data_IF_935093490920
#
_entry.id   IF_935093490920
#
_cell.length_a   1.000
_cell.length_b   1.000
_cell.length_c   1.000
_cell.angle_alpha   90.00
_cell.angle_beta   90.00
_cell.angle_gamma   90.00
#
_symmetry.space_group_name_H-M   'P 1'
#
loop_
_entity.id
_entity.type
_entity.pdbx_description
1 polymer ?
#
# COMPACT_ATOMS: atom_id res chain seq x y z
N UNK A 1 26.90 -2.99 13.17
CA UNK A 1 27.05 -1.13 12.39
C UNK A 1 27.91 -1.52 11.31
N UNK A 2 27.09 -2.10 10.31
CA UNK A 2 27.48 -2.45 8.89
C UNK A 2 26.41 -2.12 8.21
N UNK A 3 26.55 -0.85 7.46
CA UNK A 3 25.18 -0.58 6.05
C UNK A 3 25.17 0.85 5.34
N UNK A 4 26.45 1.32 4.99
CA UNK A 4 27.15 2.40 4.39
C UNK A 4 25.93 3.07 3.24
N UNK A 5 25.63 4.01 3.27
CA UNK A 5 24.78 4.80 2.14
C UNK A 5 23.33 4.46 1.98
N UNK A 6 23.09 3.18 2.19
CA UNK A 6 21.80 3.20 1.66
C UNK A 6 20.75 3.32 2.34
N UNK A 7 21.26 3.13 4.17
CA UNK A 7 20.22 2.93 5.13
C UNK A 7 20.32 4.46 5.56
N UNK A 8 21.50 4.83 5.21
CA UNK A 8 21.24 6.71 5.82
C UNK A 8 20.33 7.74 4.84
N UNK A 9 19.65 7.09 3.40
CA UNK A 9 18.71 7.76 2.99
C UNK A 9 17.72 7.70 3.35
N UNK A 10 17.31 6.54 3.51
CA UNK A 10 16.16 5.85 4.20
C UNK A 10 15.42 6.90 5.44
N UNK A 11 16.58 6.97 6.19
CA UNK A 11 16.57 7.53 8.20
C UNK A 11 16.81 9.28 7.60
N UNK A 12 17.21 9.68 6.81
CA UNK A 12 16.88 10.88 6.27
C UNK A 12 15.28 11.72 6.14
N UNK A 13 14.90 10.85 5.31
CA UNK A 13 13.18 10.85 5.28
C UNK A 13 12.52 11.58 6.63
N UNK A 14 13.11 10.43 7.97
CA UNK A 14 12.35 10.88 9.15
C UNK A 14 12.64 11.98 9.90
N UNK A 15 13.79 12.45 9.56
CA UNK A 15 14.17 13.81 10.77
C UNK A 15 13.84 15.28 9.64
N UNK A 16 13.41 15.33 8.21
CA UNK A 16 12.84 16.32 8.26
C UNK A 16 12.48 17.29 8.58
N UNK A 17 11.22 16.63 9.43
CA UNK A 17 10.15 17.52 9.94
C UNK A 17 10.36 17.85 11.47
N UNK A 18 11.86 17.58 12.15
CA UNK A 18 12.41 17.80 13.23
C UNK A 18 13.79 18.93 12.95
N UNK A 19 14.07 18.41 11.59
CA UNK A 19 16.22 19.50 11.83
C UNK A 19 15.57 20.12 10.76
N UNK A 20 16.09 21.39 11.57
CA UNK A 20 16.43 23.00 10.36
C UNK A 20 17.87 22.41 9.70
N UNK A 21 17.97 21.58 8.16
CA UNK A 21 19.37 21.49 7.92
C UNK A 21 20.39 22.25 7.51
N UNK A 22 19.98 23.38 7.56
CA UNK A 22 20.77 24.77 7.03
C UNK A 22 21.50 24.82 7.90
N UNK A 23 20.81 24.46 9.51
CA UNK A 23 21.56 24.40 11.02
C UNK A 23 22.51 23.77 11.10
N UNK A 24 22.18 22.25 10.70
CA UNK A 24 22.75 20.88 10.86
C UNK A 24 24.32 20.97 11.03
N UNK A 25 24.91 20.25 12.03
CA UNK A 25 26.18 20.07 12.24
C UNK A 25 26.47 18.96 12.85
N UNK A 26 27.27 17.56 12.11
CA UNK A 26 27.39 16.32 12.90
C UNK A 26 28.42 16.62 14.13
N UNK A 27 28.95 17.82 14.56
CA UNK A 27 30.07 17.62 15.55
C UNK A 27 29.26 18.55 16.82
N UNK A 28 27.92 19.09 16.77
CA UNK A 28 27.10 19.71 17.71
C UNK A 28 25.61 19.79 17.74
N UNK A 29 24.96 19.52 18.79
CA UNK A 29 23.69 19.88 18.45
C UNK A 29 23.28 20.66 19.36
N UNK A 30 22.48 21.50 18.47
CA UNK A 30 21.32 22.89 19.59
C UNK A 30 20.42 23.07 19.26
N UNK A 31 19.80 24.02 19.93
CA UNK A 31 18.20 24.16 19.74
C UNK A 31 17.54 24.76 18.48
N UNK A 32 18.31 25.58 17.85
CA UNK A 32 19.04 26.14 16.60
C UNK A 32 18.46 25.58 14.90
N UNK A 33 18.63 24.42 15.78
CA UNK A 33 18.91 22.79 14.79
C UNK A 33 17.61 22.25 14.57
N UNK A 34 16.71 22.92 15.20
CA UNK A 34 15.25 22.43 15.02
C UNK A 34 14.28 23.14 14.94
N UNK A 35 13.23 22.68 14.12
CA UNK A 35 11.90 23.79 13.75
C UNK A 35 11.38 23.95 14.71
N UNK A 36 10.75 25.34 15.47
CA UNK A 36 10.18 25.62 16.18
C UNK A 36 8.59 24.62 16.23
N UNK A 37 8.69 24.18 16.83
CA UNK A 37 7.17 23.14 16.29
C UNK A 37 6.59 23.49 18.52
N UNK A 38 5.08 23.69 18.53
CA UNK A 38 4.28 23.48 18.88
C UNK A 38 4.24 21.92 19.74
N UNK A 39 4.23 21.99 21.03
CA UNK A 39 4.73 20.65 21.82
C UNK A 39 5.86 19.74 21.08
N UNK A 40 6.85 20.08 21.16
CA UNK A 40 8.53 19.84 20.85
C UNK A 40 8.35 18.36 21.41
N UNK A 41 8.79 18.07 22.45
CA UNK A 41 8.79 16.79 23.50
C UNK A 41 7.99 15.73 23.05
N UNK A 42 6.46 15.70 22.65
CA UNK A 42 6.10 14.54 21.99
C UNK A 42 6.15 13.98 20.71
N UNK A 43 6.50 14.83 19.80
CA UNK A 43 7.33 15.07 18.00
C UNK A 43 8.31 14.30 18.40
N UNK A 44 9.65 14.88 18.96
CA UNK A 44 10.73 14.52 18.90
C UNK A 44 10.87 12.99 19.73
N UNK A 45 10.17 12.45 20.59
CA UNK A 45 10.02 11.32 21.36
C UNK A 45 9.54 10.43 20.49
N UNK A 46 8.53 10.71 20.05
CA UNK A 46 8.00 9.78 18.92
C UNK A 46 9.42 9.57 17.78
N UNK A 47 9.66 10.08 17.33
CA UNK A 47 10.76 10.51 16.27
C UNK A 47 12.13 9.52 16.74
N UNK A 48 12.53 9.74 18.04
CA UNK A 48 13.40 8.98 18.47
C UNK A 48 13.02 7.49 19.11
N UNK A 49 11.84 7.48 19.49
CA UNK A 49 11.28 5.95 19.62
C UNK A 49 11.56 5.07 18.11
N UNK A 50 10.92 5.97 17.37
CA UNK A 50 10.52 5.26 16.12
C UNK A 50 12.68 4.89 14.79
N UNK A 51 13.68 5.84 15.34
CA UNK A 51 14.92 5.31 15.49
C UNK A 51 15.25 4.11 16.44
N UNK A 52 14.87 4.21 17.42
CA UNK A 52 15.69 3.93 18.37
C UNK A 52 14.62 1.95 18.10
N UNK A 53 13.35 2.09 17.81
CA UNK A 53 13.25 0.51 16.99
C UNK A 53 13.80 0.07 15.92
N UNK A 54 13.78 1.17 14.70
CA UNK A 54 14.77 1.00 13.90
C UNK A 54 16.31 -0.02 13.87
N UNK A 55 16.97 0.92 14.91
CA UNK A 55 17.89 0.28 15.29
C UNK A 55 18.29 -1.40 16.44
N UNK A 56 17.06 -1.38 16.78
CA UNK A 56 17.12 -2.38 17.22
C UNK A 56 16.11 -3.87 16.43
N UNK A 57 15.53 -3.40 15.73
CA UNK A 57 14.80 -4.33 14.70
C UNK A 57 15.04 -4.36 13.35
N UNK A 58 15.87 -3.41 12.68
CA UNK A 58 15.67 -2.68 11.35
C UNK A 58 14.86 -2.27 10.93
N UNK A 59 13.22 -2.41 11.81
CA UNK A 59 12.06 -1.50 11.03
C UNK A 59 12.27 -0.20 11.12
N UNK A 60 11.64 0.50 10.29
CA UNK A 60 11.25 1.73 9.76
C UNK A 60 9.71 1.77 10.11
N UNK A 61 9.92 2.23 11.52
CA UNK A 61 8.17 2.49 11.61
C UNK A 61 7.70 3.96 11.07
N UNK A 62 6.66 4.10 10.34
CA UNK A 62 5.85 4.69 9.68
C UNK A 62 4.41 5.63 9.78
N UNK A 63 4.22 6.49 9.94
CA UNK A 63 2.81 7.33 10.45
C UNK A 63 1.37 6.00 9.27
N UNK A 64 1.54 6.23 8.49
CA UNK A 64 0.93 4.92 7.61
C UNK A 64 1.50 3.60 7.72
N UNK A 65 0.38 2.27 8.19
CA UNK A 65 0.74 1.03 8.10
C UNK A 65 1.93 0.71 6.75
N UNK A 66 3.11 -0.28 6.33
CA UNK A 66 3.42 -0.53 5.65
C UNK A 66 2.53 -2.01 5.02
N UNK A 67 2.03 -1.83 3.79
CA UNK A 67 2.04 -3.24 3.08
C UNK A 67 3.28 -4.09 3.84
N UNK A 68 2.72 -5.27 4.03
CA UNK A 68 3.17 -7.11 3.66
C UNK A 68 3.44 -7.26 2.20
N UNK A 69 4.70 -7.78 2.09
CA UNK A 69 4.52 -8.45 1.19
C UNK A 69 4.45 -10.26 1.85
N UNK A 70 3.47 -10.56 1.27
CA UNK A 70 3.02 -12.04 1.63
C UNK A 70 3.74 -13.35 0.71
N UNK A 71 4.22 -13.16 -1.05
CA UNK A 71 4.85 -13.61 -1.70
C UNK A 71 4.64 -13.68 -2.76
N UNK A 72 5.78 -13.77 -4.15
CA UNK A 72 5.70 -14.06 -5.06
C UNK A 72 5.74 -14.88 -5.90
N UNK A 73 5.62 -15.05 -7.31
CA UNK A 73 6.45 -15.58 -8.62
C UNK A 73 6.72 -14.83 -9.64
N UNK A 74 7.57 -15.50 -10.84
CA UNK A 74 7.82 -14.63 -11.29
C UNK A 74 6.62 -13.44 -12.16
N UNK A 75 5.70 -13.94 -12.30
CA UNK A 75 4.63 -13.28 -12.83
C UNK A 75 3.61 -12.29 -11.95
N UNK A 76 3.16 -12.80 -10.56
CA UNK A 76 2.94 -12.48 -9.74
C UNK A 76 3.30 -12.47 -8.32
N UNK A 77 2.81 -10.83 -7.54
CA UNK A 77 2.79 -10.73 -6.51
C UNK A 77 1.99 -10.61 -5.59
N UNK A 78 1.97 -10.94 -4.02
CA UNK A 78 1.01 -11.16 -3.26
C UNK A 78 1.18 -9.68 -2.00
N UNK A 79 0.48 -9.32 -1.62
CA UNK A 79 0.46 -8.29 -0.63
C UNK A 79 -0.69 -8.34 0.59
N UNK A 80 -0.63 -7.84 1.89
CA UNK A 80 -1.39 -7.68 2.51
C UNK A 80 -1.25 -5.96 2.60
N UNK A 81 -2.75 -5.13 2.10
CA UNK A 81 -3.17 -4.37 2.61
C UNK A 81 -3.81 -3.86 3.57
N UNK A 82 -2.76 -2.91 4.40
CA UNK A 82 -3.70 -2.54 5.67
C UNK A 82 -4.99 -1.64 5.66
N UNK A 83 -5.79 -1.48 6.63
CA UNK A 83 -6.98 -0.63 6.60
C UNK A 83 -6.27 1.05 6.83
N UNK A 84 -7.06 1.52 5.87
CA UNK A 84 -6.56 3.28 5.46
C UNK A 84 -6.59 3.02 4.37
N UNK A 85 -5.75 2.31 3.25
CA UNK A 85 -5.52 2.67 2.03
C UNK A 85 -6.55 2.71 1.22
N UNK A 86 -6.48 3.60 0.09
CA UNK A 86 -6.95 3.58 -1.59
C UNK A 86 -6.80 2.47 -2.16
N UNK A 87 -7.91 2.20 -2.92
CA UNK A 87 -7.94 1.74 -4.25
C UNK A 87 -8.91 2.05 -5.50
N UNK A 88 -8.62 3.55 -5.49
CA UNK A 88 -8.64 4.21 -6.51
C UNK A 88 -8.05 3.74 -8.13
N UNK A 89 -8.71 3.24 -8.99
CA UNK A 89 -8.00 3.31 -10.47
C UNK A 89 -8.14 4.32 -11.36
N UNK A 90 -8.48 5.46 -11.03
CA UNK A 90 -9.44 6.49 -11.81
C UNK A 90 -10.24 6.76 -11.22
N UNK A 91 -11.02 7.81 -10.85
CA UNK A 91 -12.22 7.87 -10.92
C UNK A 91 -13.63 7.44 -11.81
N UNK A 92 -14.51 7.85 -11.55
CA UNK A 92 -15.86 7.31 -12.51
C UNK A 92 -15.37 8.41 -13.93
N UNK A 93 -14.82 7.54 -15.19
CA UNK A 93 -14.69 7.92 -15.85
C UNK A 93 -13.19 8.23 -16.55
N UNK A 94 -12.59 8.58 -17.50
CA UNK A 94 -11.29 8.87 -18.24
C UNK A 94 -10.34 9.56 -17.25
N UNK A 95 -10.69 9.97 -15.75
CA UNK A 95 -9.54 10.68 -15.05
C UNK A 95 -8.67 9.75 -14.29
N UNK A 96 -7.31 9.84 -14.55
CA UNK A 96 -6.20 9.08 -14.06
C UNK A 96 -6.33 9.13 -12.48
N UNK A 97 -5.77 8.23 -11.99
CA UNK A 97 -5.43 8.08 -10.07
C UNK A 97 -4.79 8.89 -9.83
N UNK A 98 -5.00 9.70 -8.76
CA UNK A 98 -4.34 10.89 -8.48
C UNK A 98 -3.08 9.85 -7.31
N UNK A 99 -1.94 10.64 -7.63
CA UNK A 99 -0.78 10.35 -6.78
C UNK A 99 -0.40 11.60 -6.01
N UNK A 100 0.33 10.96 -4.90
CA UNK A 100 1.25 12.06 -4.30
C UNK A 100 2.36 12.55 -4.46
N UNK A 101 3.08 13.72 -4.23
CA UNK A 101 4.59 14.14 -4.37
C UNK A 101 5.72 13.19 -3.74
N UNK A 102 5.43 12.05 -3.66
CA UNK A 102 6.10 11.27 -2.24
C UNK A 102 7.06 10.74 -3.28
N UNK A 103 8.88 11.22 -2.56
CA UNK A 103 9.59 10.90 -3.85
C UNK A 103 10.10 8.66 -3.83
N UNK A 104 9.52 8.59 -2.99
CA UNK A 104 9.62 6.92 -2.39
C UNK A 104 8.53 6.24 -1.46
N UNK A 105 8.28 4.97 -1.29
CA UNK A 105 7.67 4.12 -0.62
C UNK A 105 7.04 5.07 0.80
N UNK A 106 8.95 4.66 1.65
CA UNK A 106 9.03 5.86 2.82
C UNK A 106 8.06 6.96 3.13
N UNK A 107 8.38 8.17 2.28
CA UNK A 107 7.58 9.17 2.05
C UNK A 107 6.55 9.56 2.01
N UNK A 108 6.12 8.41 1.26
CA UNK A 108 4.52 7.88 0.82
C UNK A 108 3.95 7.67 2.00
N UNK A 109 4.19 6.51 3.20
CA UNK A 109 4.03 6.20 4.21
C UNK A 109 3.94 7.21 5.73
N UNK A 110 5.33 8.06 5.16
CA UNK A 110 5.32 9.44 6.45
C UNK A 110 4.59 10.85 5.97
N UNK A 111 3.42 10.81 5.18
CA UNK A 111 2.74 11.70 5.00
C UNK A 111 1.36 12.07 6.22
N UNK A 112 1.17 13.33 6.01
CA UNK A 112 0.32 13.48 7.43
C UNK A 112 -0.91 12.78 8.17
N UNK A 113 -0.77 12.50 9.25
CA UNK A 113 -2.19 11.93 9.38
C UNK A 113 -3.80 12.12 8.79
N UNK A 114 -4.27 11.34 8.39
CA UNK A 114 -5.45 11.42 7.64
C UNK A 114 -5.35 11.87 6.44
N UNK A 115 -3.62 11.60 5.43
CA UNK A 115 -3.96 11.42 4.23
C UNK A 115 -4.17 10.38 3.73
N UNK A 116 -4.49 10.00 1.91
CA UNK A 116 -4.94 9.34 1.64
C UNK A 116 -4.12 8.38 0.55
N UNK A 117 -3.61 7.55 1.13
CA UNK A 117 -2.68 6.83 0.26
C UNK A 117 -2.85 5.56 -0.43
N UNK A 118 -2.83 6.10 -1.24
CA UNK A 118 -3.24 5.05 -2.59
C UNK A 118 -2.13 3.52 -2.75
N UNK A 119 -2.80 2.52 -2.45
CA UNK A 119 -1.73 1.19 -2.72
C UNK A 119 -1.09 1.46 -3.94
N UNK A 120 -1.80 1.61 -5.15
CA UNK A 120 -1.11 1.49 -6.14
C UNK A 120 -0.05 2.45 -6.69
N UNK A 121 0.21 3.42 -5.64
CA UNK A 121 1.38 4.33 -5.36
C UNK A 121 2.70 3.75 -4.45
N UNK A 122 1.92 3.30 -3.67
CA UNK A 122 2.92 2.51 -2.46
C UNK A 122 3.90 1.42 -3.46
N UNK A 123 2.67 0.08 -4.18
CA UNK A 123 3.45 -0.47 -5.00
C UNK A 123 4.22 0.18 -6.21
N UNK A 124 3.97 0.89 -7.16
CA UNK A 124 4.77 1.53 -7.95
C UNK A 124 6.12 2.21 -7.33
N UNK A 125 5.74 2.73 -6.34
CA UNK A 125 6.95 3.74 -6.15
C UNK A 125 8.12 2.61 -5.27
N UNK A 126 7.67 1.25 -4.49
CA UNK A 126 8.03 0.14 -3.93
C UNK A 126 8.51 -0.58 -4.46
N UNK A 127 8.61 -1.42 -5.71
CA UNK A 127 9.13 -2.38 -6.29
C UNK A 127 9.39 -1.61 -7.84
N UNK A 128 10.16 -2.67 -8.54
CA UNK A 128 11.03 -2.23 -9.98
C UNK A 128 10.80 -3.92 -10.82
N UNK A 129 9.64 -4.09 -11.03
CA UNK A 129 9.11 -4.90 -11.96
C UNK A 129 8.09 -3.66 -12.83
N UNK A 130 7.79 -4.83 -14.13
CA UNK A 130 7.51 -4.35 -14.90
C UNK A 130 5.79 -3.56 -15.29
N UNK A 131 5.09 -3.92 -14.41
CA UNK A 131 3.79 -2.87 -14.20
C UNK A 131 4.29 -1.86 -13.35
N UNK A 132 5.02 -1.91 -12.31
CA UNK A 132 5.49 -0.57 -11.78
C UNK A 132 6.38 0.41 -12.38
N UNK A 133 7.43 -0.29 -13.04
CA UNK A 133 8.03 0.90 -13.77
C UNK A 133 7.10 1.58 -14.78
N UNK A 134 6.46 0.79 -15.54
CA UNK A 134 5.22 1.40 -16.30
C UNK A 134 4.55 2.46 -15.98
N UNK A 135 4.00 2.08 -14.68
CA UNK A 135 2.99 2.84 -13.99
C UNK A 135 3.51 4.33 -13.70
N UNK A 136 5.50 4.23 -12.77
CA UNK A 136 5.80 5.33 -12.52
C UNK A 136 6.02 6.49 -13.66
N UNK A 137 6.51 5.32 -15.52
CA UNK A 137 6.28 6.26 -16.41
C UNK A 137 5.23 7.12 -16.76
N UNK A 138 4.07 6.29 -16.81
CA UNK A 138 2.69 6.80 -16.79
C UNK A 138 2.78 8.16 -16.06
N UNK A 139 2.63 8.45 -15.32
CA UNK A 139 2.71 9.65 -14.11
C UNK A 139 3.85 11.02 -14.50
N UNK A 140 4.84 10.79 -15.26
CA UNK A 140 5.51 11.09 -15.70
C UNK A 140 5.00 12.12 -16.84
N UNK A 141 4.12 11.41 -17.87
CA UNK A 141 3.09 11.85 -18.92
C UNK A 141 2.66 13.06 -18.74
N UNK A 142 1.90 13.13 -17.27
CA UNK A 142 0.47 14.24 -16.64
C UNK A 142 -0.46 13.87 -17.60
N UNK A 143 -0.80 12.91 -18.25
CA UNK A 143 -1.78 12.42 -18.60
C UNK A 143 -2.91 13.58 -17.96
N UNK A 144 -3.62 13.94 -18.67
CA UNK A 144 -4.98 14.29 -17.98
C UNK A 144 -6.03 13.48 -17.93
N UNK A 145 -6.23 12.76 -19.17
CA UNK A 145 -6.68 11.21 -19.66
C UNK A 145 -6.35 9.96 -19.93
N UNK A 146 -7.08 8.80 -19.48
CA UNK A 146 -6.91 7.69 -19.75
C UNK A 146 -7.80 7.25 -21.06
N UNK A 147 -6.43 6.96 -21.82
CA UNK A 147 -6.31 5.90 -23.05
C UNK A 147 -7.39 5.17 -23.03
N UNK A 148 -7.83 4.19 -21.75
CA UNK A 148 -8.47 2.97 -21.81
C UNK A 148 -9.37 3.13 -20.29
N UNK A 149 -10.40 2.51 -20.04
CA UNK A 149 -10.85 2.41 -18.93
C UNK A 149 -11.24 1.33 -18.32
N UNK A 150 -10.89 0.36 -19.73
CA UNK A 150 -11.39 -1.58 -19.61
C UNK A 150 -11.51 -2.04 -18.46
N UNK A 151 -10.16 -1.29 -17.22
CA UNK A 151 -9.88 -2.20 -16.66
C UNK A 151 -9.32 -3.46 -16.43
N UNK A 152 -9.00 -4.00 -17.24
CA UNK A 152 -8.97 -5.39 -17.83
C UNK A 152 -7.53 -5.97 -19.65
N UNK A 153 -7.33 -4.85 -19.62
CA UNK A 153 -6.29 -4.84 -20.98
C UNK A 153 -4.58 -4.80 -20.06
N UNK A 154 -3.61 -4.91 -20.98
CA UNK A 154 -2.39 -4.64 -20.66
C UNK A 154 -1.91 -2.95 -19.96
N UNK A 155 -2.59 -2.15 -20.95
CA UNK A 155 -2.34 -0.59 -20.94
C UNK A 155 -3.30 -0.62 -19.32
N UNK A 156 -4.25 -0.53 -18.72
CA UNK A 156 -4.71 -0.63 -17.73
C UNK A 156 -3.76 -1.16 -16.34
N UNK A 157 -3.13 -1.98 -16.56
CA UNK A 157 -2.56 -2.50 -15.78
C UNK A 157 -1.22 -1.32 -15.28
N UNK A 158 -0.89 -0.22 -16.76
CA UNK A 158 0.06 0.28 -16.08
C UNK A 158 -0.50 1.61 -15.17
N UNK A 159 -1.82 1.30 -15.42
CA UNK A 159 -2.12 2.88 -14.37
C UNK A 159 -2.32 2.78 -13.27
N UNK A 160 -2.27 1.84 -12.71
CA UNK A 160 -2.42 0.72 -11.49
C UNK A 160 -1.87 0.08 -10.72
N UNK A 161 -0.16 -0.15 -11.71
CA UNK A 161 0.88 -0.93 -10.82
C UNK A 161 0.20 -2.36 -11.04
N UNK A 162 -0.49 -2.64 -11.75
CA UNK A 162 -1.09 -4.08 -11.62
C UNK A 162 -1.62 -4.68 -11.00
N UNK A 163 -2.66 -3.90 -10.01
CA UNK A 163 -3.47 -4.62 -8.90
C UNK A 163 -4.66 -4.79 -9.41
N UNK A 164 -4.74 -6.34 -9.91
CA UNK A 164 -5.67 -7.19 -10.04
C UNK A 164 -6.92 -7.13 -9.27
N UNK A 165 -7.28 -7.02 -7.46
CA UNK A 165 -8.59 -6.96 -7.29
C UNK A 165 -8.08 -5.31 -6.19
N UNK A 166 -9.31 -4.58 -5.34
CA UNK A 166 -9.85 -4.12 -5.47
C UNK A 166 -10.18 -4.45 -3.78
N UNK A 167 -9.82 -3.69 -2.81
CA UNK A 167 -10.22 -3.54 -1.58
C UNK A 167 -10.87 -2.31 -1.10
N UNK A 168 -11.77 -2.24 -0.37
CA UNK A 168 -12.37 -0.69 0.21
C UNK A 168 -11.51 -0.35 1.33
N UNK A 169 -11.67 1.24 1.29
CA UNK A 169 -10.56 2.25 2.06
C UNK A 169 -9.87 1.28 3.92
N UNK A 170 -11.20 0.67 4.47
CA UNK A 170 -11.37 0.29 5.90
C UNK A 170 -11.22 -1.38 5.86
N UNK A 171 -11.14 -2.25 4.43
CA UNK A 171 -11.07 -2.82 3.99
C UNK A 171 -9.74 -3.81 4.10
N UNK A 172 -9.02 -4.79 4.98
CA UNK A 172 -7.56 -4.92 4.95
C UNK A 172 -7.58 -6.75 4.23
N UNK A 173 -6.00 -6.85 3.57
CA UNK A 173 -6.33 -8.40 3.27
C UNK A 173 -5.75 -8.45 2.23
N UNK A 174 -5.89 -9.59 1.70
CA UNK A 174 -4.77 -9.80 0.20
C UNK A 174 -5.14 -9.22 -0.97
N UNK A 175 -4.06 -8.59 -1.58
CA UNK A 175 -4.09 -8.17 -2.48
C UNK A 175 -3.37 -8.44 -3.88
N UNK A 176 -3.87 -8.73 -4.84
CA UNK A 176 -3.12 -9.52 -6.17
C UNK A 176 -2.58 -8.37 -7.25
N UNK A 177 -1.19 -8.20 -7.21
CA UNK A 177 -0.35 -7.80 -7.88
C UNK A 177 -0.03 -8.25 -9.01
N UNK A 178 -0.10 -8.14 -10.55
CA UNK A 178 0.75 -8.62 -11.34
C UNK A 178 2.19 -7.73 -12.26
N UNK A 179 2.83 -8.38 -11.57
CA UNK A 179 4.32 -8.08 -12.11
C UNK A 179 4.23 -7.95 -13.85
N UNK A 180 4.00 -8.51 -14.23
CA UNK A 180 3.98 -8.54 -15.52
C UNK A 180 2.48 -8.16 -16.39
N UNK A 181 2.53 -6.99 -17.66
CA UNK A 181 0.81 -6.15 -17.81
C UNK A 181 0.68 -8.00 -18.81
N UNK A 182 0.69 -8.83 -19.27
CA UNK A 182 0.25 -9.81 -20.05
C UNK A 182 -0.30 -10.57 -18.83
N UNK A 183 0.44 -10.28 -17.90
CA UNK A 183 -0.40 -11.39 -16.99
C UNK A 183 -1.77 -11.03 -15.93
N UNK A 184 -1.79 -9.43 -16.11
CA UNK A 184 -2.78 -9.14 -15.45
C UNK A 184 -4.18 -9.22 -16.53
N UNK A 185 -4.08 -9.14 -17.60
CA UNK A 185 -5.27 -9.56 -18.50
C UNK A 185 -5.74 -10.38 -17.95
N UNK A 186 -4.64 -12.07 -18.30
CA UNK A 186 -4.86 -12.81 -17.74
C UNK A 186 -5.45 -13.33 -16.41
N UNK A 187 -5.34 -12.74 -15.25
CA UNK A 187 -5.54 -12.99 -14.24
C UNK A 187 -7.00 -12.26 -13.39
N UNK A 188 -7.06 -10.94 -14.17
CA UNK A 188 -8.31 -10.23 -14.44
C UNK A 188 -9.64 -10.88 -14.78
N UNK A 189 -9.14 -12.06 -15.87
CA UNK A 189 -10.54 -12.69 -16.78
C UNK A 189 -10.68 -13.74 -15.79
N UNK A 190 -9.42 -14.55 -15.08
CA UNK A 190 -9.48 -15.67 -14.19
C UNK A 190 -10.52 -15.18 -12.79
N UNK A 191 -10.11 -14.25 -12.52
CA UNK A 191 -10.73 -13.50 -10.97
C UNK A 191 -12.26 -12.80 -11.06
N UNK A 192 -12.90 -12.55 -12.17
CA UNK A 192 -14.04 -12.11 -13.18
C UNK A 192 -14.66 -13.49 -13.40
N UNK A 193 -13.97 -14.78 -13.72
CA UNK A 193 -14.71 -15.51 -13.86
C UNK A 193 -14.68 -16.72 -13.39
N UNK A 194 -16.01 -16.27 -12.07
CA UNK A 194 -15.81 -16.82 -10.59
C UNK A 194 -16.16 -18.88 -10.73
N UNK A 195 -16.75 -19.13 -11.95
CA UNK A 195 -17.48 -20.31 -12.36
C UNK A 195 -16.42 -21.05 -12.74
N UNK A 196 -15.65 -20.66 -13.76
CA UNK A 196 -14.63 -21.40 -14.78
C UNK A 196 -13.02 -21.45 -14.05
N UNK A 197 -12.57 -20.79 -13.27
CA UNK A 197 -11.17 -20.50 -12.72
C UNK A 197 -11.06 -20.93 -11.27
N UNK A 198 -12.28 -21.75 -10.72
CA UNK A 198 -11.69 -22.13 -9.16
C UNK A 198 -10.48 -20.70 -8.31
N UNK A 199 -11.35 -19.90 -8.84
CA UNK A 199 -10.64 -18.45 -7.74
C UNK A 199 -11.53 -18.45 -6.17
N UNK A 200 -11.53 -18.59 -5.65
CA UNK A 200 -12.03 -18.52 -4.29
C UNK A 200 -11.66 -17.08 -3.45
N UNK A 201 -12.23 -16.25 -3.15
CA UNK A 201 -11.81 -14.94 -1.84
C UNK A 201 -13.08 -15.30 -0.59
N UNK A 202 -11.79 -15.38 0.28
CA UNK A 202 -12.39 -15.52 1.68
C UNK A 202 -12.49 -14.42 2.60
N UNK A 203 -13.46 -14.27 3.46
CA UNK A 203 -13.43 -12.75 4.02
C UNK A 203 -13.27 -13.02 5.81
N UNK A 204 -12.76 -12.58 6.45
CA UNK A 204 -13.23 -13.08 7.92
C UNK A 204 -13.79 -11.68 8.24
N UNK A 205 -15.30 -11.56 8.96
CA UNK A 205 -15.93 -10.33 9.12
C UNK A 205 -16.09 -10.55 10.77
N UNK A 206 -16.49 -9.59 11.52
CA UNK A 206 -17.21 -8.93 12.60
C UNK A 206 -18.43 -8.55 12.53
N UNK A 207 -19.26 -9.43 12.62
CA UNK A 207 -21.22 -8.72 13.14
C UNK A 207 -21.65 -8.75 13.81
N UNK A 208 -22.54 -7.31 14.14
CA UNK A 208 -23.34 -7.01 15.07
C UNK A 208 -24.62 -8.07 15.31
N UNK A 209 -24.85 -8.58 16.72
CA UNK A 209 -25.87 -9.68 16.94
C UNK A 209 -24.89 -11.44 16.91
N UNK A 210 -25.90 -12.14 17.04
CA UNK A 210 -25.55 -13.75 16.69
C UNK A 210 -25.77 -14.05 14.89
N UNK A 211 -25.22 -14.85 14.93
CA UNK A 211 -25.09 -15.60 13.41
C UNK A 211 -25.68 -16.75 13.98
N UNK A 212 -26.95 -17.06 13.43
CA UNK A 212 -27.16 -18.99 12.93
C UNK A 212 -26.62 -19.19 12.13
N UNK A 213 -24.93 -20.00 12.43
CA UNK A 213 -24.71 -20.73 11.68
C UNK A 213 -25.57 -21.80 11.12
N UNK A 214 -26.26 -22.01 9.75
CA UNK A 214 -26.74 -23.36 9.12
C UNK A 214 -25.70 -24.65 9.45
N UNK A 215 -25.88 -25.44 10.14
CA UNK A 215 -24.96 -26.26 9.84
C UNK A 215 -24.43 -26.92 8.52
N UNK A 216 -22.77 -26.83 8.83
CA UNK A 216 -21.99 -27.30 7.62
C UNK A 216 -22.29 -28.31 6.98
N UNK A 217 -22.20 -28.67 5.77
CA UNK A 217 -22.46 -30.06 5.25
C UNK A 217 -20.88 -30.76 5.82
N UNK A 218 -20.56 -32.05 5.84
CA UNK A 218 -19.90 -32.55 6.45
C UNK A 218 -18.09 -32.12 5.82
N UNK A 219 -18.13 -31.53 4.80
CA UNK A 219 -16.97 -31.51 4.20
C UNK A 219 -16.42 -30.12 4.25
N UNK A 220 -16.40 -29.72 5.44
CA UNK A 220 -16.13 -28.50 5.43
C UNK A 220 -15.22 -28.17 7.13
N UNK A 221 -15.53 -28.95 8.06
CA UNK A 221 -14.52 -28.75 9.68
C UNK A 221 -14.87 -27.95 10.12
N UNK A 222 -14.98 -28.35 11.66
CA UNK A 222 -15.60 -27.61 12.31
C UNK A 222 -15.20 -26.35 12.67
N UNK A 223 -16.49 -25.16 12.38
CA UNK A 223 -15.99 -24.04 12.99
C UNK A 223 -16.58 -23.10 11.91
N UNK A 224 -16.82 -23.62 10.09
CA UNK A 224 -17.03 -22.94 8.78
C UNK A 224 -18.77 -23.39 8.74
N UNK A 225 -19.27 -21.83 7.97
CA UNK A 225 -20.77 -21.97 8.22
C UNK A 225 -21.04 -21.09 6.66
N UNK A 226 -22.07 -21.51 5.48
CA UNK A 226 -22.05 -20.60 4.87
C UNK A 226 -23.48 -19.72 5.31
N UNK A 227 -23.44 -18.80 5.02
CA UNK A 227 -24.24 -17.89 5.29
C UNK A 227 -25.04 -17.48 3.97
N UNK A 228 -26.10 -17.89 3.63
CA UNK A 228 -26.70 -16.70 2.42
C UNK A 228 -27.07 -15.59 3.18
N UNK A 229 -26.42 -14.46 2.79
CA UNK A 229 -26.27 -13.12 3.19
C UNK A 229 -27.51 -12.48 2.05
N UNK A 230 -28.76 -12.21 2.65
CA UNK A 230 -30.08 -11.27 2.11
C UNK A 230 -29.42 -9.98 2.82
N UNK A 231 -28.97 -9.21 1.91
CA UNK A 231 -28.71 -7.72 2.37
C UNK A 231 -30.24 -7.21 1.78
N UNK A 232 -31.07 -6.58 3.17
CA UNK A 232 -32.52 -5.74 2.65
C UNK A 232 -31.54 -4.24 2.91
#
# INVERSE_FOLDING_TARGET
IVGGGKDWLSCKGMLKDVVVWEAFNCGTFGKDMLLPMGDPERKVLQELKRYRTFLKTGEVTTIHPRPQMLGETESVMFIAKPSGFLCSFGGNGDVPPTVSNAVGPTALLNQKEGTKVQIHEYIARGFDFETASRTREFWQQKAEKLECVCQACEKCATYIAGCINRLDKETSGVMVVAKKASAYKALRKDIGDKSSSGTQKHYLALCHGSMSVQTPAPEHGPGWGLVEGYMR
#
